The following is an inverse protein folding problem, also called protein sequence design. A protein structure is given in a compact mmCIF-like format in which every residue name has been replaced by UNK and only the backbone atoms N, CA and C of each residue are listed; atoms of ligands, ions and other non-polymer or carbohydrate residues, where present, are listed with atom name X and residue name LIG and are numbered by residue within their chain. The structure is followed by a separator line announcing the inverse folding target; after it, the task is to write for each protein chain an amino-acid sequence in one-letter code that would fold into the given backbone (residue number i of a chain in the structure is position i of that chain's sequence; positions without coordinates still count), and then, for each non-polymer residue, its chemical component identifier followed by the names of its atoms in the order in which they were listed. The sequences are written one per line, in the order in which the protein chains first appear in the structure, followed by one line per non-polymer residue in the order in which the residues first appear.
data_IF_664642839053
#
_entry.id   IF_664642839053
#
_cell.length_a   1.000
_cell.length_b   1.000
_cell.length_c   1.000
_cell.angle_alpha   90.00
_cell.angle_beta   90.00
_cell.angle_gamma   90.00
#
_symmetry.space_group_name_H-M   'P 1'
#
loop_
_entity.id
_entity.type
_entity.pdbx_description
1 polymer ?
#
# COMPACT_ATOMS: atom_id res chain seq x y z
N UNK A 1 10.36 18.48 12.81
CA UNK A 1 9.27 18.80 11.41
C UNK A 1 8.05 17.75 12.07
N UNK A 2 6.95 18.64 11.89
CA UNK A 2 5.40 17.78 12.32
C UNK A 2 5.15 17.87 11.04
N UNK A 3 4.54 16.19 10.81
CA UNK A 3 4.53 15.55 9.85
C UNK A 3 2.65 15.15 9.40
N UNK A 4 1.89 15.07 8.56
CA UNK A 4 0.58 14.87 8.28
C UNK A 4 0.33 13.75 7.74
N UNK A 5 -0.62 13.21 8.09
CA UNK A 5 -0.82 11.83 6.92
C UNK A 5 -2.55 11.96 7.67
N UNK A 6 -2.94 12.19 6.04
CA UNK A 6 -4.84 11.30 6.07
C UNK A 6 -4.91 9.82 6.94
N UNK A 7 -6.11 9.90 7.81
CA UNK A 7 -6.22 8.48 8.21
C UNK A 7 -7.49 8.06 8.66
N UNK A 8 -8.29 7.07 8.06
CA UNK A 8 -9.40 6.97 8.08
C UNK A 8 -9.76 7.27 10.28
N UNK A 9 -10.86 7.76 10.52
CA UNK A 9 -11.01 8.00 12.18
C UNK A 9 -11.74 6.27 12.58
N UNK A 10 -12.34 5.74 11.70
CA UNK A 10 -12.69 4.68 11.75
C UNK A 10 -12.05 3.24 12.58
N UNK A 11 -11.16 3.65 11.99
CA UNK A 11 -9.91 3.20 12.05
C UNK A 11 -8.52 3.14 12.80
N UNK A 12 -9.05 4.14 13.14
CA UNK A 12 -7.26 4.80 14.21
C UNK A 12 -7.88 4.55 15.81
N UNK A 13 -7.18 3.98 16.24
CA UNK A 13 -7.18 3.55 18.27
C UNK A 13 -6.93 4.94 18.41
N UNK A 14 -7.73 5.67 19.86
CA UNK A 14 -7.65 6.50 20.67
C UNK A 14 -6.17 6.41 21.34
N UNK A 15 -5.59 5.37 21.47
CA UNK A 15 -4.71 4.88 22.08
C UNK A 15 -3.21 5.49 21.18
N UNK A 16 -3.09 5.32 19.80
CA UNK A 16 -2.37 6.03 18.98
C UNK A 16 -2.35 7.17 18.71
N UNK A 17 -3.25 8.24 19.52
CA UNK A 17 -3.41 9.64 19.26
C UNK A 17 -2.18 9.90 20.43
N UNK A 18 -1.86 9.60 21.05
CA UNK A 18 -1.01 9.98 22.22
C UNK A 18 0.36 10.70 21.44
N UNK A 19 0.37 11.22 21.75
CA UNK A 19 1.89 12.50 21.39
C UNK A 19 1.27 13.51 19.61
N UNK A 20 0.35 12.82 19.28
CA UNK A 20 -0.27 13.32 17.86
C UNK A 20 -1.03 14.65 18.04
N UNK A 21 -1.04 15.70 16.81
CA UNK A 21 -1.91 16.61 16.70
C UNK A 21 -3.04 15.65 15.68
N UNK A 22 -4.24 15.93 15.86
CA UNK A 22 -5.45 15.41 15.61
C UNK A 22 -6.36 16.78 14.93
N UNK A 23 -6.53 16.26 13.87
CA UNK A 23 -7.23 17.17 12.86
C UNK A 23 -8.56 17.17 12.19
N UNK A 24 -9.94 17.74 12.99
CA UNK A 24 -10.80 16.78 11.81
C UNK A 24 -11.42 18.05 11.14
N UNK A 25 -12.80 18.33 10.66
CA UNK A 25 -12.99 19.96 9.53
C UNK A 25 -13.18 20.51 10.77
N UNK A 26 -13.69 20.47 11.75
CA UNK A 26 -13.73 22.04 13.09
C UNK A 26 -12.53 22.14 13.09
N UNK A 27 -11.85 21.59 13.27
CA UNK A 27 -9.88 22.13 13.50
C UNK A 27 -9.08 22.67 12.57
N UNK A 28 -9.93 22.69 10.92
CA UNK A 28 -9.52 23.88 10.35
C UNK A 28 -10.33 24.90 9.70
N UNK A 29 -11.36 25.16 11.00
CA UNK A 29 -12.66 26.34 10.67
C UNK A 29 -11.43 27.29 11.42
N UNK A 30 -11.02 28.44 10.93
CA UNK A 30 -10.66 30.01 11.22
C UNK A 30 -11.98 30.27 11.97
N UNK A 31 -11.87 32.25 11.88
CA UNK A 31 -13.05 32.92 11.50
C UNK A 31 -13.89 33.12 10.31
N UNK A 32 -12.97 32.43 9.22
CA UNK A 32 -13.73 32.39 7.44
C UNK A 32 -13.53 30.86 6.87
N UNK A 33 -14.37 30.71 5.69
CA UNK A 33 -14.13 29.56 5.35
C UNK A 33 -12.69 29.42 4.87
N UNK A 34 -12.02 28.20 4.56
CA UNK A 34 -11.10 28.23 4.29
C UNK A 34 -11.17 28.00 2.15
N UNK A 35 -9.78 28.07 2.02
CA UNK A 35 -9.78 28.36 0.54
C UNK A 35 -10.65 26.89 -0.05
N UNK A 36 -10.09 26.10 0.82
CA UNK A 36 -10.62 24.73 0.28
C UNK A 36 -12.36 24.72 0.17
N UNK A 37 -12.74 25.21 1.39
CA UNK A 37 -14.48 25.20 1.69
C UNK A 37 -14.78 26.26 0.81
N UNK A 38 -14.49 27.60 0.68
CA UNK A 38 -14.79 28.46 -0.49
C UNK A 38 -14.89 28.29 -2.00
N UNK A 39 -13.92 27.16 -2.27
CA UNK A 39 -13.56 26.30 -4.08
C UNK A 39 -15.02 25.39 -3.96
N UNK A 40 -15.23 24.43 -2.18
CA UNK A 40 -16.37 23.45 -2.81
C UNK A 40 -17.25 24.45 -2.88
N UNK A 41 -18.08 25.61 -1.84
CA UNK A 41 -19.01 26.65 -2.26
C UNK A 41 -18.73 26.78 -4.00
N UNK A 42 -18.66 27.30 -4.20
CA UNK A 42 -18.10 28.30 -5.35
C UNK A 42 -18.58 26.79 -6.88
N UNK A 43 -17.87 25.90 -6.97
CA UNK A 43 -18.21 24.59 -7.87
C UNK A 43 -19.31 23.75 -7.38
N UNK A 44 -20.10 24.21 -6.83
CA UNK A 44 -20.97 22.82 -6.18
C UNK A 44 -20.82 21.68 -5.96
N UNK A 45 -19.42 21.61 -4.74
CA UNK A 45 -18.95 20.27 -4.72
C UNK A 45 -19.92 20.01 -3.89
N UNK A 46 -20.86 20.68 -3.21
CA UNK A 46 -21.35 19.83 -1.92
C UNK A 46 -23.41 19.63 -2.48
N UNK A 47 -23.94 18.89 -2.18
CA UNK A 47 -25.33 18.76 -2.46
C UNK A 47 -25.83 18.09 -0.90
N UNK A 48 -26.15 16.58 -0.48
CA UNK A 48 -26.35 16.57 1.02
C UNK A 48 -25.07 16.86 2.00
N UNK A 49 -23.70 17.36 1.51
CA UNK A 49 -22.93 17.33 2.98
C UNK A 49 -22.46 16.73 3.43
N UNK A 50 -23.18 15.09 3.51
CA UNK A 50 -22.35 14.35 4.46
C UNK A 50 -20.89 13.43 4.20
N UNK A 51 -20.59 13.62 2.72
CA UNK A 51 -19.13 13.17 2.79
C UNK A 51 -18.23 14.84 2.67
N UNK A 52 -18.37 15.73 2.17
CA UNK A 52 -17.81 16.72 2.36
C UNK A 52 -17.07 17.06 3.25
N UNK A 53 -16.81 16.62 4.76
CA UNK A 53 -16.06 16.89 5.48
C UNK A 53 -14.89 15.79 5.35
N UNK A 54 -14.66 15.06 4.62
CA UNK A 54 -13.92 13.88 4.54
C UNK A 54 -13.05 14.43 3.34
N UNK A 55 -13.86 15.10 2.54
CA UNK A 55 -13.13 15.35 0.77
C UNK A 55 -11.99 17.02 1.29
N UNK A 56 -12.71 18.01 1.93
CA UNK A 56 -11.77 18.87 2.84
C UNK A 56 -10.74 18.46 3.74
N UNK A 57 -10.60 17.42 4.70
CA UNK A 57 -9.64 16.94 5.59
C UNK A 57 -8.94 16.74 4.26
N UNK A 58 -8.99 15.48 3.58
CA UNK A 58 -7.92 15.11 2.63
C UNK A 58 -7.86 15.93 1.91
N UNK A 59 -8.25 16.83 1.39
CA UNK A 59 -7.35 18.08 0.24
C UNK A 59 -6.64 19.14 1.08
N UNK A 60 -7.14 19.22 2.19
CA UNK A 60 -6.00 20.25 3.04
C UNK A 60 -4.99 18.88 3.64
N UNK A 61 -5.09 18.41 3.89
CA UNK A 61 -4.37 17.03 4.45
C UNK A 61 -3.13 16.91 2.78
N UNK A 62 -3.23 16.99 1.81
CA UNK A 62 -2.56 17.29 0.85
C UNK A 62 -1.72 18.44 0.55
N UNK A 63 -2.05 19.42 1.12
CA UNK A 63 -1.42 20.57 1.54
C UNK A 63 -0.50 21.26 2.33
N UNK A 64 -1.04 20.46 3.02
CA UNK A 64 -0.11 20.61 4.69
C UNK A 64 0.83 19.59 4.44
N UNK A 65 1.10 18.61 3.38
CA UNK A 65 2.16 17.28 3.35
C UNK A 65 2.81 17.75 2.41
N UNK A 66 2.95 18.40 1.12
CA UNK A 66 3.49 18.84 0.62
C UNK A 66 4.03 20.04 0.53
N UNK A 67 5.44 20.48 -0.40
CA UNK A 67 6.02 21.95 -0.66
C UNK A 67 5.27 22.17 -1.84
N UNK A 68 5.06 21.12 -3.05
CA UNK A 68 4.62 21.56 -4.26
C UNK A 68 3.47 20.84 -4.39
N UNK A 69 2.11 21.84 -5.49
CA UNK A 69 1.10 21.35 -5.50
C UNK A 69 0.74 20.95 -7.18
N UNK A 70 0.49 19.41 -7.20
CA UNK A 70 0.13 19.24 -8.59
C UNK A 70 -1.40 19.10 -8.43
N UNK A 71 -1.82 19.22 -9.50
CA UNK A 71 -3.64 19.42 -9.66
C UNK A 71 -3.78 17.97 -9.50
N UNK A 72 -2.92 16.75 -9.83
CA UNK A 72 -3.19 15.27 -10.50
C UNK A 72 -3.09 14.72 -8.60
N UNK A 73 -2.01 15.15 -8.21
CA UNK A 73 -1.60 14.65 -6.59
C UNK A 73 -2.91 15.00 -5.37
N UNK A 74 -3.36 16.76 -6.04
CA UNK A 74 -4.67 16.91 -5.05
C UNK A 74 -5.49 16.17 -5.52
N UNK A 75 -5.96 16.09 -6.80
CA UNK A 75 -7.37 14.74 -6.86
C UNK A 75 -7.21 13.62 -6.08
N UNK A 76 -5.91 13.08 -6.11
CA UNK A 76 -5.55 11.47 -5.89
C UNK A 76 -5.72 11.77 -4.58
N UNK A 77 -5.82 12.29 -3.33
CA UNK A 77 -5.42 12.70 -2.51
C UNK A 77 -7.05 12.23 -1.79
N UNK A 78 -8.10 12.77 -2.61
CA UNK A 78 -9.17 12.69 -1.72
C UNK A 78 -9.97 11.01 -2.33
N UNK A 79 -8.76 10.08 -2.79
CA UNK A 79 -8.92 8.84 -3.44
C UNK A 79 -10.17 7.96 -2.25
N UNK A 80 -10.08 8.07 -1.06
CA UNK A 80 -10.72 7.24 -0.18
C UNK A 80 -12.08 7.79 0.13
N UNK A 81 -12.34 9.24 -0.49
CA UNK A 81 -13.94 9.67 -0.23
C UNK A 81 -14.36 9.17 -1.32
N UNK A 82 -16.04 8.72 -1.14
CA UNK A 82 -17.32 8.81 -1.86
C UNK A 82 -18.16 9.64 -1.68
N UNK A 83 -18.65 9.69 -2.76
CA UNK A 83 -19.97 10.36 -3.19
C UNK A 83 -20.49 9.77 -4.04
N UNK A 84 -21.63 10.16 -3.69
CA UNK A 84 -23.37 9.68 -4.44
C UNK A 84 -24.42 10.67 -4.71
N UNK A 85 -23.65 12.17 -4.81
CA UNK A 85 -24.51 13.04 -5.12
C UNK A 85 -23.86 13.29 -6.20
N UNK A 86 -22.86 14.43 -6.12
CA UNK A 86 -21.66 15.00 -7.17
C UNK A 86 -21.68 14.16 -8.33
N UNK A 87 -21.51 13.59 -8.49
CA UNK A 87 -21.14 12.38 -9.51
C UNK A 87 -19.49 13.40 -9.48
N UNK A 88 -19.40 13.48 -8.89
CA UNK A 88 -17.60 14.10 -8.55
C UNK A 88 -17.02 14.56 -9.64
N UNK A 89 -17.72 15.30 -10.41
CA UNK A 89 -16.96 16.33 -11.45
C UNK A 89 -16.70 17.94 -10.89
N UNK A 90 -17.65 18.30 -9.90
CA UNK A 90 -17.36 19.49 -8.96
C UNK A 90 -16.61 19.23 -8.29
N UNK A 91 -16.53 18.28 -7.57
CA UNK A 91 -15.53 18.11 -6.39
C UNK A 91 -13.67 18.41 -7.39
N UNK A 92 -13.89 17.52 -8.51
CA UNK A 92 -12.49 17.64 -9.26
C UNK A 92 -12.10 19.31 -9.14
N UNK A 93 -13.31 19.79 -9.63
CA UNK A 93 -12.83 21.30 -10.01
C UNK A 93 -12.99 22.22 -8.89
N UNK A 94 -13.68 21.91 -7.94
CA UNK A 94 -13.05 22.25 -6.99
C UNK A 94 -11.44 22.27 -5.85
N UNK A 95 -11.03 20.99 -6.18
CA UNK A 95 -9.48 20.81 -5.99
C UNK A 95 -8.92 21.53 -6.58
N UNK A 96 -8.95 21.07 -8.49
CA UNK A 96 -8.26 21.81 -9.24
C UNK A 96 -8.45 24.16 -8.76
N UNK A 97 -9.43 24.43 -8.77
CA UNK A 97 -9.15 25.50 -8.28
C UNK A 97 -8.83 25.47 -6.94
N UNK A 98 -8.57 25.19 -5.92
CA UNK A 98 -8.12 25.05 -4.64
C UNK A 98 -6.56 25.12 -5.02
N UNK A 99 -6.00 24.21 -5.38
CA UNK A 99 -4.71 24.13 -6.00
C UNK A 99 -4.27 25.44 -7.01
N UNK A 100 -5.08 26.09 -8.02
CA UNK A 100 -4.91 27.04 -8.72
C UNK A 100 -4.45 28.37 -7.57
N UNK A 101 -5.33 28.43 -6.63
CA UNK A 101 -5.38 29.36 -5.42
C UNK A 101 -4.31 29.57 -5.31
N UNK A 102 -4.02 28.41 -4.23
CA UNK A 102 -2.39 28.34 -3.48
C UNK A 102 -1.38 27.90 -4.05
N UNK A 103 -0.89 27.74 -5.36
CA UNK A 103 0.09 27.42 -6.08
C UNK A 103 0.76 28.72 -6.14
N UNK A 104 -0.51 29.89 -6.66
CA UNK A 104 -0.16 31.33 -7.18
C UNK A 104 0.06 31.87 -5.69
N UNK A 105 -0.08 31.77 -4.30
CA UNK A 105 -0.04 32.46 -2.97
C UNK A 105 1.02 32.06 -2.56
N UNK A 106 1.29 30.78 -2.45
CA UNK A 106 2.54 30.28 -1.71
C UNK A 106 4.24 30.39 -2.33
N UNK A 107 4.54 30.95 -3.30
CA UNK A 107 5.59 30.39 -4.16
C UNK A 107 6.74 31.35 -2.86
N UNK A 108 7.90 30.52 -2.92
CA UNK A 108 9.42 31.27 -1.66
C UNK A 108 9.23 31.13 -0.77
N UNK A 109 8.16 30.28 0.43
CA UNK A 109 8.25 30.17 1.69
C UNK A 109 9.28 29.44 2.57
N UNK A 110 10.49 29.88 3.53
CA UNK A 110 10.80 28.91 3.80
C UNK A 110 10.34 28.62 5.03
N UNK A 111 9.39 28.71 5.44
CA UNK A 111 8.24 28.37 6.39
C UNK A 111 6.71 27.72 5.65
N UNK A 112 6.38 26.83 5.86
CA UNK A 112 5.06 26.05 4.99
C UNK A 112 4.05 26.36 5.74
N UNK A 113 4.41 25.56 6.60
CA UNK A 113 2.78 26.44 7.97
C UNK A 113 2.62 27.61 7.77
N UNK A 114 3.68 29.12 8.39
CA UNK A 114 2.84 30.08 8.00
C UNK A 114 2.60 30.66 6.54
N UNK A 115 3.19 29.84 5.57
CA UNK A 115 2.67 30.47 4.01
C UNK A 115 1.19 29.76 4.35
N UNK A 116 0.82 28.63 4.96
CA UNK A 116 -0.36 27.59 4.79
C UNK A 116 -1.65 28.64 5.54
N UNK A 117 -1.18 29.42 6.51
CA UNK A 117 -2.03 30.28 7.71
C UNK A 117 -2.04 31.08 6.76
N UNK A 118 -1.34 32.10 5.64
CA UNK A 118 -1.46 33.38 5.03
C UNK A 118 -2.14 33.50 3.85
N UNK A 119 -2.32 32.05 3.14
CA UNK A 119 -3.03 32.07 2.65
C UNK A 119 -4.50 31.74 2.81
N UNK A 120 -4.86 31.43 3.66
CA UNK A 120 -6.09 31.23 4.48
C UNK A 120 -6.37 30.25 4.27
N UNK A 121 -5.44 29.30 4.02
CA UNK A 121 -6.00 27.29 4.34
C UNK A 121 -6.17 26.92 5.85
N UNK A 122 -5.06 27.32 6.27
CA UNK A 122 -5.09 26.94 7.93
C UNK A 122 -5.52 28.46 8.82
N UNK A 123 -5.86 27.70 10.16
CA UNK A 123 -6.22 28.73 10.90
C UNK A 123 -4.82 28.76 11.94
N UNK A 124 -4.39 30.16 12.75
CA UNK A 124 -2.82 30.61 13.11
C UNK A 124 -2.49 29.76 14.17
N UNK A 125 -3.54 29.05 14.62
CA UNK A 125 -3.24 28.25 15.56
C UNK A 125 -1.88 26.85 15.49
N UNK A 126 -2.08 26.22 13.87
CA UNK A 126 -1.50 25.60 13.93
C UNK A 126 0.32 26.16 13.76
N UNK A 127 0.44 27.16 14.13
CA UNK A 127 2.14 27.48 14.23
C UNK A 127 2.60 27.42 15.59
N UNK A 128 2.14 26.91 16.24
CA UNK A 128 2.03 26.73 17.47
C UNK A 128 2.27 25.17 17.97
N UNK A 129 1.49 24.63 17.14
CA UNK A 129 1.54 22.72 16.69
C UNK A 129 2.98 21.89 17.35
N UNK A 130 4.13 22.77 17.04
CA UNK A 130 5.45 22.38 16.98
C UNK A 130 5.61 22.47 18.60
N UNK A 131 5.84 23.34 19.08
CA UNK A 131 5.79 23.46 20.13
C UNK A 131 5.05 22.71 21.49
N UNK A 132 3.67 22.74 21.24
CA UNK A 132 2.55 21.84 21.77
C UNK A 132 3.25 20.66 21.69
N UNK A 133 3.28 20.06 20.92
CA UNK A 133 3.42 18.94 20.63
C UNK A 133 5.21 18.37 21.37
N UNK A 134 5.79 19.00 21.12
CA UNK A 134 7.01 18.98 21.93
C UNK A 134 7.11 19.26 23.95
N UNK A 135 6.40 20.12 24.13
CA UNK A 135 5.72 20.34 25.57
C UNK A 135 4.82 19.02 26.07
N UNK A 136 4.15 18.69 25.57
CA UNK A 136 3.27 16.66 25.80
C UNK A 136 4.45 15.85 26.00
N UNK A 137 5.51 15.93 25.18
CA UNK A 137 6.21 14.89 25.61
C UNK A 137 6.05 13.44 24.60
N UNK A 138 6.66 12.48 24.20
CA UNK A 138 6.41 10.99 23.90
C UNK A 138 6.21 10.51 25.11
N UNK A 139 5.30 10.61 26.16
CA UNK A 139 4.85 10.16 27.05
C UNK A 139 4.18 8.84 26.71
N UNK A 140 5.23 7.85 26.12
CA UNK A 140 4.60 6.89 26.10
C UNK A 140 4.66 6.04 27.45
N UNK A 141 3.72 5.62 28.33
CA UNK A 141 3.95 5.11 29.25
C UNK A 141 5.14 3.63 29.18
N UNK A 142 6.04 3.83 29.58
CA UNK A 142 7.33 3.18 29.71
C UNK A 142 6.84 1.84 29.89
N UNK A 143 7.16 1.35 28.50
CA UNK A 143 6.57 0.22 28.24
C UNK A 143 5.96 -0.68 29.53
N UNK A 144 4.29 -0.13 30.44
CA UNK A 144 4.38 -1.42 31.24
C UNK A 144 4.35 -2.58 30.57
N UNK A 145 5.02 -3.39 31.06
CA UNK A 145 5.23 -5.49 30.63
C UNK A 145 3.85 -5.41 30.21
N UNK A 146 3.21 -5.28 29.00
CA UNK A 146 1.91 -5.70 29.03
C UNK A 146 2.36 -7.28 29.14
N UNK A 147 1.53 -7.74 30.17
CA UNK A 147 1.94 -9.42 30.33
C UNK A 147 0.78 -9.77 29.58
N UNK A 148 1.82 -10.50 28.16
CA UNK A 148 1.19 -10.94 27.32
C UNK A 148 -0.04 -10.55 26.28
N UNK A 149 0.60 -9.34 25.55
CA UNK A 149 -0.24 -9.49 24.26
C UNK A 149 -1.04 -10.24 23.61
N UNK A 150 -2.39 -10.24 23.37
CA UNK A 150 -3.05 -11.35 22.51
C UNK A 150 -2.91 -10.78 21.15
N UNK A 151 -2.82 -9.29 20.77
CA UNK A 151 -3.07 -8.84 19.70
C UNK A 151 -2.03 -7.52 19.46
N UNK A 152 -1.10 -7.98 18.42
CA UNK A 152 0.09 -6.82 18.11
C UNK A 152 -0.15 -5.97 17.15
N UNK A 153 -0.51 -4.55 16.91
CA UNK A 153 -1.08 -3.44 16.16
C UNK A 153 -0.02 -2.52 15.39
N UNK A 154 0.31 -2.88 14.36
CA UNK A 154 0.72 -2.30 13.02
C UNK A 154 -0.24 -0.86 13.11
N UNK A 155 -0.30 -1.04 11.53
CA UNK A 155 -1.73 -0.66 10.82
C UNK A 155 -3.36 -0.23 11.31
N UNK A 156 -3.34 -1.76 11.97
CA UNK A 156 -4.92 -2.49 11.64
C UNK A 156 -6.06 -2.25 11.20
N UNK A 157 -5.46 -1.80 9.69
CA UNK A 157 -6.63 -1.88 8.96
C UNK A 157 -7.44 -3.19 8.28
N UNK A 158 -6.36 -4.22 8.42
CA UNK A 158 -7.45 -5.86 8.26
C UNK A 158 -8.29 -5.80 9.96
N UNK A 159 -7.57 -5.58 10.92
CA UNK A 159 -7.81 -5.80 12.21
C UNK A 159 -8.66 -5.48 12.94
N UNK A 160 -9.29 -4.03 12.85
CA UNK A 160 -10.28 -3.83 13.31
C UNK A 160 -11.33 -3.80 12.52
N UNK A 161 -11.23 -4.71 11.34
CA UNK A 161 -12.59 -4.49 10.63
C UNK A 161 -12.80 -6.62 10.85
N UNK A 162 -12.03 -6.73 11.07
CA UNK A 162 -12.17 -8.47 11.35
C UNK A 162 -12.19 -8.65 12.53
N UNK A 163 -12.05 -8.17 13.47
CA UNK A 163 -11.72 -8.95 15.16
C UNK A 163 -11.85 -7.83 16.05
N UNK A 164 -12.94 -6.60 15.65
CA UNK A 164 -13.22 -5.51 16.89
C UNK A 164 -13.54 -6.41 18.19
N UNK A 165 -14.51 -6.91 17.91
CA UNK A 165 -15.62 -7.43 19.42
C UNK A 165 -14.29 -8.10 19.96
N UNK A 166 -13.59 -9.04 19.48
CA UNK A 166 -12.38 -10.00 20.04
C UNK A 166 -11.38 -8.74 20.81
N UNK A 167 -11.02 -7.92 20.25
CA UNK A 167 -9.76 -6.72 20.43
C UNK A 167 -10.33 -6.17 22.09
N UNK A 168 -12.09 -5.62 22.00
CA UNK A 168 -12.12 -4.88 23.22
C UNK A 168 -11.82 -6.17 24.12
N UNK A 169 -11.93 -7.27 24.01
CA UNK A 169 -11.46 -8.18 25.20
C UNK A 169 -10.39 -8.73 25.84
N UNK A 170 -9.44 -8.28 25.05
CA UNK A 170 -7.83 -8.54 24.93
C UNK A 170 -6.67 -7.32 25.15
N UNK A 171 -6.06 -7.97 25.59
CA UNK A 171 -4.41 -6.27 26.09
C UNK A 171 -3.59 -6.67 24.53
N UNK A 172 -3.73 -5.84 23.74
CA UNK A 172 -3.13 -4.85 22.54
C UNK A 172 -1.99 -4.35 22.92
N UNK A 173 -1.19 -4.73 22.00
CA UNK A 173 0.25 -3.90 22.08
C UNK A 173 0.94 -2.87 20.47
N UNK A 174 0.47 -1.84 20.81
CA UNK A 174 0.92 -0.84 19.20
C UNK A 174 2.33 -1.17 18.82
N UNK A 175 2.63 -1.11 17.94
CA UNK A 175 3.69 -1.61 17.15
C UNK A 175 4.61 -0.20 17.03
N UNK A 176 3.69 0.55 16.34
CA UNK A 176 3.85 2.02 15.35
C UNK A 176 4.47 3.03 16.39
N UNK A 177 4.79 2.93 18.39
CA UNK A 177 5.93 3.45 18.93
C UNK A 177 6.84 2.74 19.37
N UNK A 178 7.32 2.02 18.25
CA UNK A 178 8.68 1.58 18.42
C UNK A 178 9.54 1.57 16.80
N UNK A 179 10.13 2.34 16.84
CA UNK A 179 11.16 3.23 15.64
C UNK A 179 12.47 2.54 15.20
N UNK A 180 12.40 1.32 15.20
CA UNK A 180 13.34 0.33 14.40
C UNK A 180 12.56 -0.05 12.69
N UNK A 181 11.27 0.00 12.77
CA UNK A 181 10.77 -0.98 11.16
C UNK A 181 10.38 -0.33 10.50
N UNK A 182 10.58 0.79 10.28
CA UNK A 182 9.79 1.58 8.72
C UNK A 182 11.02 2.04 7.98
N UNK A 183 12.40 1.10 8.07
CA UNK A 183 13.00 1.81 6.89
C UNK A 183 12.92 0.70 5.85
N UNK A 184 13.30 1.56 4.91
CA UNK A 184 13.49 0.52 3.48
C UNK A 184 14.74 1.27 3.18
N UNK A 185 15.97 -0.07 3.33
CA UNK A 185 17.45 0.15 2.88
C UNK A 185 18.12 -0.89 2.09
N UNK A 186 19.23 -0.28 1.39
CA UNK A 186 20.47 -1.14 0.54
C UNK A 186 21.15 -1.69 1.32
N UNK A 187 21.88 -3.19 1.58
CA UNK A 187 21.97 -3.40 2.68
C UNK A 187 22.86 -5.00 1.93
N UNK A 188 24.39 -4.66 1.36
CA UNK A 188 25.11 -6.22 1.33
C UNK A 188 24.19 -6.52 0.05
N UNK A 189 24.03 -5.80 -0.99
CA UNK A 189 22.97 -6.29 -2.43
C UNK A 189 21.56 -6.75 -1.81
N UNK A 190 21.05 -6.42 -1.00
CA UNK A 190 19.67 -6.92 -0.81
C UNK A 190 18.89 -5.61 -0.36
N UNK A 191 17.92 -5.50 -0.91
CA UNK A 191 17.07 -4.28 -0.11
C UNK A 191 15.97 -5.03 1.32
N UNK A 192 15.95 -4.25 2.11
CA UNK A 192 15.37 -4.13 3.42
C UNK A 192 14.24 -3.74 3.70
N UNK A 193 13.13 -4.49 3.99
CA UNK A 193 11.82 -3.59 4.15
C UNK A 193 11.33 -3.83 5.74
N UNK A 194 11.67 -2.78 6.94
CA UNK A 194 10.82 -3.08 8.25
C UNK A 194 9.49 -3.36 7.84
N UNK A 195 9.06 -4.18 8.83
CA UNK A 195 7.41 -4.96 8.62
C UNK A 195 6.50 -3.76 9.10
N UNK A 196 7.07 -2.83 9.64
CA UNK A 196 5.95 -1.37 9.75
C UNK A 196 6.28 -0.37 9.02
N UNK A 197 6.99 -0.62 7.57
CA UNK A 197 6.92 0.35 6.48
C UNK A 197 5.47 0.39 6.20
N UNK A 198 5.01 1.26 5.51
CA UNK A 198 4.01 1.80 4.97
C UNK A 198 3.85 1.49 3.68
N UNK A 199 2.47 1.36 2.89
CA UNK A 199 2.14 1.32 1.33
C UNK A 199 2.45 2.66 0.75
N UNK A 200 2.68 3.70 1.55
CA UNK A 200 2.96 4.87 1.08
C UNK A 200 4.95 5.23 1.48
N UNK A 201 5.17 4.31 2.46
CA UNK A 201 6.54 4.24 2.61
C UNK A 201 7.18 4.01 1.20
N UNK A 202 6.64 2.89 0.90
CA UNK A 202 6.80 1.75 -0.15
C UNK A 202 6.56 2.88 -1.73
N UNK A 203 6.05 3.80 -2.25
CA UNK A 203 5.64 4.24 -2.74
C UNK A 203 7.32 5.68 -2.90
N UNK A 204 6.95 5.98 -1.85
CA UNK A 204 7.86 7.11 -1.40
C UNK A 204 9.62 6.95 -1.85
N UNK A 205 9.96 4.95 -1.51
CA UNK A 205 11.09 4.93 -1.66
C UNK A 205 11.55 5.01 -2.49
N UNK A 206 12.76 5.48 -2.62
CA UNK A 206 14.15 5.61 -3.70
C UNK A 206 14.13 4.60 -4.33
N UNK A 207 14.30 3.86 -3.53
CA UNK A 207 15.33 2.56 -3.90
C UNK A 207 14.21 1.54 -4.67
N UNK A 208 13.29 1.55 -4.51
CA UNK A 208 11.91 0.89 -5.04
C UNK A 208 11.57 1.51 -6.64
N UNK A 209 11.79 2.96 -6.15
CA UNK A 209 11.31 3.51 -7.30
C UNK A 209 12.54 3.38 -8.93
N UNK A 210 13.97 3.36 -8.30
CA UNK A 210 14.80 2.43 -9.00
C UNK A 210 14.99 1.29 -9.26
N UNK A 211 15.05 0.55 -8.83
CA UNK A 211 14.83 -0.96 -9.36
C UNK A 211 13.36 -1.10 -10.12
N UNK A 212 12.13 -0.65 -9.47
CA UNK A 212 10.79 -1.02 -9.99
C UNK A 212 10.46 0.21 -10.34
N UNK A 213 10.52 0.94 -11.35
CA UNK A 213 9.55 2.20 -11.48
C UNK A 213 8.47 2.39 -12.32
N UNK A 214 7.46 1.20 -12.25
CA UNK A 214 6.35 0.89 -12.38
C UNK A 214 5.40 0.74 -10.97
N UNK A 215 5.94 -0.05 -10.06
CA UNK A 215 5.68 -0.14 -8.80
C UNK A 215 4.65 0.93 -8.11
N UNK A 216 4.79 1.78 -8.21
CA UNK A 216 4.45 2.98 -7.61
C UNK A 216 2.90 2.90 -8.28
N UNK A 217 2.86 3.23 -9.48
CA UNK A 217 1.59 3.11 -9.82
C UNK A 217 0.47 1.90 -9.53
N UNK A 218 1.11 0.99 -9.80
CA UNK A 218 0.56 -0.25 -9.18
C UNK A 218 0.36 -0.19 -7.51
N UNK A 219 0.89 0.34 -6.74
CA UNK A 219 0.88 0.93 -5.43
C UNK A 219 0.07 1.48 -4.87
N UNK A 220 -0.10 2.95 -5.88
CA UNK A 220 -1.66 3.54 -5.67
C UNK A 220 -3.05 3.16 -5.81
N UNK A 221 -2.70 1.75 -6.27
CA UNK A 221 -4.40 1.27 -6.30
C UNK A 221 -4.58 0.41 -5.39
N UNK A 222 -3.60 0.53 -4.08
CA UNK A 222 -3.69 -0.67 -3.05
C UNK A 222 -4.43 0.42 -2.31
N UNK A 223 -5.81 0.06 -1.99
CA UNK A 223 -7.33 0.61 -1.18
C UNK A 223 -7.00 2.39 -1.54
N UNK A 224 -7.01 3.17 -0.67
CA UNK A 224 -6.92 4.77 -0.37
C UNK A 224 -6.20 5.10 0.15
N UNK A 225 -5.62 6.25 0.11
CA UNK A 225 -4.75 7.24 0.50
C UNK A 225 -4.55 7.04 1.83
N UNK A 226 -5.85 7.59 3.11
CA UNK A 226 -5.52 6.61 4.20
C UNK A 226 -5.32 5.49 4.75
N UNK A 227 -5.97 4.41 4.09
CA UNK A 227 -5.56 2.79 4.10
C UNK A 227 -3.78 2.81 4.17
N UNK A 228 -3.32 3.53 2.66
CA UNK A 228 -1.59 3.06 2.29
C UNK A 228 -0.93 4.26 3.53
N UNK A 229 -1.03 4.84 4.36
CA UNK A 229 -0.40 5.37 5.58
C UNK A 229 -0.58 4.81 6.36
N UNK A 230 -1.79 4.05 6.79
CA UNK A 230 -1.54 2.86 7.76
C UNK A 230 -0.93 1.47 7.49
N UNK A 231 -1.27 0.70 6.35
CA UNK A 231 -1.34 -0.39 6.07
C UNK A 231 0.30 -0.70 6.04
N UNK A 232 0.97 -1.62 6.75
CA UNK A 232 1.96 -2.37 6.82
C UNK A 232 2.43 -3.30 5.77
N UNK A 233 3.64 -3.92 5.68
CA UNK A 233 4.32 -4.97 5.23
C UNK A 233 4.00 -5.66 5.85
N UNK A 234 4.68 -6.04 6.76
CA UNK A 234 4.30 -7.10 8.07
C UNK A 234 2.87 -7.18 8.39
N UNK A 235 1.65 -6.39 8.66
CA UNK A 235 0.26 -6.25 8.75
C UNK A 235 -0.06 -7.12 7.62
N UNK A 236 0.19 -6.99 6.29
CA UNK A 236 0.04 -7.72 4.95
C UNK A 236 0.42 -8.75 4.52
N UNK A 237 1.66 -9.44 5.22
CA UNK A 237 2.04 -10.49 4.96
C UNK A 237 1.44 -11.58 5.91
N UNK A 238 1.07 -10.91 7.60
CA UNK A 238 0.31 -12.11 8.70
C UNK A 238 -0.89 -12.03 8.28
N UNK A 239 -1.56 -11.14 7.72
CA UNK A 239 -2.84 -11.17 7.45
C UNK A 239 -2.94 -12.42 6.85
N UNK A 240 -2.22 -12.70 5.69
CA UNK A 240 -2.19 -14.14 5.31
C UNK A 240 -3.56 -14.02 3.99
N UNK A 241 -3.75 -13.27 3.59
CA UNK A 241 -4.72 -12.40 2.61
C UNK A 241 -4.26 -13.71 1.37
N UNK A 242 -5.09 -14.80 1.01
CA UNK A 242 -4.80 -15.57 -0.49
C UNK A 242 -4.67 -14.15 -1.97
N UNK A 243 -4.98 -13.33 -1.77
CA UNK A 243 -5.44 -11.90 -3.03
C UNK A 243 -4.14 -10.34 -2.05
N UNK A 244 -3.20 -11.05 -1.23
CA UNK A 244 -2.19 -10.45 -0.98
C UNK A 244 -1.43 -9.23 -2.12
N UNK A 245 -1.88 -8.23 -2.54
CA UNK A 245 -0.85 -7.15 -3.36
C UNK A 245 0.56 -7.66 -2.57
N UNK A 246 1.11 -6.90 -2.12
CA UNK A 246 2.48 -6.48 -1.56
C UNK A 246 2.97 -7.48 -1.20
N UNK A 247 2.47 -9.09 -0.86
CA UNK A 247 2.69 -10.75 -0.56
C UNK A 247 3.23 -10.84 -1.86
N UNK A 248 2.30 -10.90 -2.48
CA UNK A 248 2.14 -11.46 -3.70
C UNK A 248 3.53 -10.99 -4.68
N UNK A 249 3.78 -9.37 -4.71
CA UNK A 249 5.02 -8.65 -5.24
C UNK A 249 6.18 -9.41 -4.51
N UNK A 250 6.51 -9.67 -3.01
CA UNK A 250 7.45 -9.82 -2.46
C UNK A 250 7.82 -11.70 -2.41
N UNK A 251 6.68 -12.57 -2.94
CA UNK A 251 6.88 -14.03 -3.03
C UNK A 251 7.58 -14.07 -4.73
N UNK A 252 7.41 -12.69 -5.66
CA UNK A 252 7.94 -13.42 -6.67
C UNK A 252 9.65 -12.74 -6.86
N UNK A 253 9.72 -11.73 -5.82
CA UNK A 253 10.90 -11.47 -5.43
C UNK A 253 11.83 -12.31 -4.69
N UNK A 254 11.63 -13.60 -4.67
CA UNK A 254 12.15 -14.74 -3.49
C UNK A 254 12.52 -13.79 -2.39
N UNK A 255 11.18 -13.53 -2.06
CA UNK A 255 11.69 -12.64 -0.86
C UNK A 255 11.67 -13.70 0.73
N UNK A 256 12.91 -13.15 1.66
CA UNK A 256 12.98 -13.73 2.84
C UNK A 256 12.18 -13.07 3.98
N UNK A 257 11.66 -13.87 4.88
CA UNK A 257 10.73 -13.39 6.19
C UNK A 257 11.41 -13.27 6.71
N UNK A 258 12.26 -12.36 8.43
CA UNK A 258 12.93 -12.54 9.16
C UNK A 258 11.93 -12.18 10.29
N UNK A 259 12.16 -13.31 11.18
CA UNK A 259 11.58 -13.39 12.30
C UNK A 259 12.33 -13.15 13.68
N UNK A 260 11.76 -12.75 14.69
CA UNK A 260 11.77 -12.47 16.26
C UNK A 260 11.01 -13.18 17.00
N UNK A 261 11.73 -13.54 17.78
CA UNK A 261 10.85 -13.78 18.85
C UNK A 261 12.00 -14.40 20.06
N UNK A 262 11.06 -14.65 21.61
CA UNK A 262 11.91 -14.51 22.57
C UNK A 262 12.92 -16.00 22.96
N UNK A 263 12.78 -16.68 21.46
CA UNK A 263 13.79 -17.62 21.88
C UNK A 263 15.09 -17.48 20.87
N UNK A 264 14.88 -16.33 20.04
CA UNK A 264 15.83 -15.63 19.11
C UNK A 264 15.38 -15.27 17.64
N UNK A 265 15.91 -15.20 16.77
CA UNK A 265 15.86 -14.89 15.59
C UNK A 265 15.69 -15.94 14.50
N UNK A 266 15.00 -15.93 13.67
CA UNK A 266 14.89 -16.74 12.66
C UNK A 266 14.62 -16.72 10.91
N UNK A 267 14.55 -17.36 10.22
CA UNK A 267 14.42 -16.66 8.49
C UNK A 267 14.12 -17.87 8.16
N UNK A 268 12.94 -17.73 7.10
CA UNK A 268 12.63 -18.68 5.95
C UNK A 268 11.94 -17.63 4.66
N UNK A 269 11.90 -18.32 3.51
CA UNK A 269 11.48 -17.76 2.20
C UNK A 269 10.22 -17.36 2.42
N UNK A 270 9.38 -16.03 2.05
CA UNK A 270 8.47 -15.83 2.00
C UNK A 270 7.35 -17.07 1.73
N UNK A 271 7.51 -17.92 0.28
CA UNK A 271 6.63 -18.52 -0.08
C UNK A 271 6.39 -19.84 0.56
N UNK A 272 7.26 -19.99 1.44
CA UNK A 272 7.39 -21.14 2.77
C UNK A 272 6.50 -20.70 4.10
N UNK A 273 6.26 -19.88 4.04
CA UNK A 273 6.20 -19.04 5.40
C UNK A 273 4.29 -19.06 5.23
N UNK A 274 3.65 -19.37 4.30
CA UNK A 274 2.24 -19.85 4.19
C UNK A 274 1.72 -21.35 4.31
N UNK A 275 1.24 -22.40 5.04
CA UNK A 275 0.88 -23.12 5.13
C UNK A 275 -0.48 -23.73 5.01
N UNK A 276 -1.50 -22.64 5.09
CA UNK A 276 -3.09 -22.95 4.65
C UNK A 276 -3.69 -21.37 4.81
N UNK A 277 -4.90 -21.81 4.40
CA UNK A 277 -5.39 -20.55 4.71
C UNK A 277 -5.62 -20.34 6.42
N UNK A 278 -4.82 -18.85 6.15
CA UNK A 278 -4.50 -18.17 7.23
C UNK A 278 -3.97 -18.63 8.37
N UNK A 279 -3.08 -19.71 8.31
CA UNK A 279 -2.01 -20.51 8.59
C UNK A 279 -1.08 -20.51 8.69
N UNK A 280 -0.27 -19.72 9.22
CA UNK A 280 1.22 -19.65 9.21
C UNK A 280 2.35 -20.18 9.93
N UNK A 281 3.56 -20.56 9.32
CA UNK A 281 4.67 -20.57 9.99
C UNK A 281 5.29 -19.69 10.87
N UNK A 282 4.69 -19.19 11.64
CA UNK A 282 4.60 -18.34 12.99
C UNK A 282 4.35 -18.69 14.06
N UNK A 283 5.00 -18.36 15.15
CA UNK A 283 4.77 -18.90 16.41
C UNK A 283 4.53 -18.05 17.09
N UNK A 284 3.55 -18.16 18.40
CA UNK A 284 3.11 -17.41 19.20
C UNK A 284 3.39 -15.70 19.84
N UNK A 285 4.66 -16.11 19.86
CA UNK A 285 5.70 -15.00 19.89
C UNK A 285 6.82 -14.66 19.20
N UNK A 286 6.34 -14.97 17.91
CA UNK A 286 7.49 -14.62 17.16
C UNK A 286 6.31 -13.50 16.18
N UNK A 287 7.18 -12.39 15.69
CA UNK A 287 6.80 -10.83 15.04
C UNK A 287 7.89 -10.78 14.07
N UNK A 288 7.12 -10.60 12.56
CA UNK A 288 7.76 -10.77 11.28
C UNK A 288 8.68 -9.23 12.23
N UNK A 289 9.65 -9.46 11.40
CA UNK A 289 10.56 -7.73 12.03
C UNK A 289 11.21 -7.39 10.45
N UNK A 290 11.84 -7.73 9.65
CA UNK A 290 11.37 -6.97 8.35
C UNK A 290 11.53 -8.21 6.95
N UNK A 291 11.23 -7.71 5.93
CA UNK A 291 11.63 -8.82 4.56
C UNK A 291 12.84 -8.07 3.65
N UNK A 292 13.54 -9.20 3.24
CA UNK A 292 14.85 -8.50 2.37
C UNK A 292 14.58 -9.27 1.28
N UNK A 293 15.05 -8.80 0.20
CA UNK A 293 15.05 -9.95 -1.08
C UNK A 293 16.62 -8.92 -2.04
N UNK A 294 16.58 -10.07 -2.70
CA UNK A 294 18.04 -9.71 -3.39
C UNK A 294 17.83 -8.57 -4.61
N UNK A 295 18.77 -7.57 -4.46
CA UNK A 295 17.85 -5.96 -5.70
C UNK A 295 18.10 -6.57 -7.33
N UNK A 296 17.16 -6.36 -7.97
CA UNK A 296 17.55 -6.45 -8.89
C UNK A 296 19.17 -6.14 -10.38
N UNK A 297 19.21 -7.14 -10.44
CA UNK A 297 20.88 -7.08 -11.66
C UNK A 297 20.41 -6.66 -13.15
N UNK A 298 21.24 -6.31 -13.95
CA UNK A 298 21.64 -5.46 -15.22
C UNK A 298 20.69 -5.94 -15.86
N UNK A 299 20.32 -7.32 -16.24
CA UNK A 299 19.32 -8.06 -17.30
C UNK A 299 17.90 -8.82 -16.15
N UNK A 300 17.75 -7.91 -15.43
CA UNK A 300 16.63 -8.52 -14.41
C UNK A 300 15.11 -7.78 -15.09
N UNK A 301 14.12 -8.36 -14.80
CA UNK A 301 13.01 -8.07 -15.39
C UNK A 301 11.58 -8.30 -14.40
N UNK A 302 10.84 -6.92 -14.24
CA UNK A 302 9.64 -7.64 -12.86
C UNK A 302 8.69 -7.00 -13.61
N UNK A 303 7.28 -7.41 -13.68
CA UNK A 303 5.65 -6.74 -13.62
C UNK A 303 4.83 -7.50 -12.91
N UNK A 304 4.01 -6.67 -12.54
CA UNK A 304 3.19 -6.74 -11.08
C UNK A 304 1.54 -6.62 -11.92
N UNK A 305 1.01 -7.05 -12.04
CA UNK A 305 -0.70 -7.38 -12.60
C UNK A 305 -1.53 -7.26 -11.75
N UNK A 306 -2.60 -6.73 -11.68
CA UNK A 306 -4.09 -7.18 -10.91
C UNK A 306 -5.16 -6.74 -12.01
N UNK A 307 -6.09 -7.73 -11.66
CA UNK A 307 -7.41 -7.96 -12.19
C UNK A 307 -8.72 -8.02 -10.77
N UNK A 308 -9.34 -6.32 -11.01
CA UNK A 308 -10.49 -6.42 -10.16
C UNK A 308 -11.91 -5.87 -10.53
N UNK A 309 -12.86 -6.25 -10.05
CA UNK A 309 -14.19 -5.01 -10.68
C UNK A 309 -13.93 -4.21 -10.66
N UNK A 310 -13.54 -3.30 -10.01
CA UNK A 310 -13.00 -1.80 -10.12
C UNK A 310 -11.84 -1.45 -10.05
N UNK A 311 -11.18 -0.40 -10.86
CA UNK A 311 -9.63 -0.06 -10.73
C UNK A 311 -9.39 0.44 -10.13
N UNK A 312 -10.27 1.48 -8.87
CA UNK A 312 -9.75 2.14 -7.96
C UNK A 312 -10.12 1.06 -6.72
N UNK A 313 -9.88 1.59 -5.45
CA UNK A 313 -10.62 0.93 -4.44
C UNK A 313 -10.84 -0.24 -4.01
N UNK A 314 -10.40 -1.59 -5.10
CA UNK A 314 -11.21 -2.66 -4.83
C UNK A 314 -9.93 -3.72 -4.56
N UNK A 315 -10.33 -5.14 -4.34
CA UNK A 315 -9.27 -5.99 -4.24
C UNK A 315 -9.38 -7.43 -5.33
N UNK A 316 -8.27 -7.66 -5.51
CA UNK A 316 -7.59 -8.39 -6.44
C UNK A 316 -8.86 -9.41 -6.28
N UNK A 317 -9.95 -10.14 -7.85
CA UNK A 317 -10.23 -10.92 -8.05
C UNK A 317 -8.87 -12.15 -8.38
N UNK A 318 -8.18 -11.61 -9.31
CA UNK A 318 -6.76 -12.22 -9.20
C UNK A 318 -5.30 -10.93 -9.36
N UNK A 319 -4.11 -11.69 -8.69
CA UNK A 319 -3.13 -10.96 -9.17
C UNK A 319 -1.44 -11.20 -9.02
N UNK A 320 -0.61 -10.63 -9.95
CA UNK A 320 0.37 -11.88 -10.27
C UNK A 320 1.40 -11.03 -10.52
N UNK A 321 2.53 -11.81 -9.94
CA UNK A 321 4.01 -10.80 -10.24
C UNK A 321 4.88 -12.43 -10.69
N UNK A 322 5.69 -11.73 -11.76
CA UNK A 322 6.90 -12.18 -12.00
C UNK A 322 8.02 -10.95 -12.08
N UNK A 323 8.84 -12.24 -12.10
CA UNK A 323 11.01 -11.55 -11.86
C UNK A 323 11.46 -12.87 -12.99
N UNK A 324 12.06 -11.88 -13.81
CA UNK A 324 12.88 -12.92 -14.25
C UNK A 324 14.58 -12.40 -14.55
N UNK A 325 15.26 -13.22 -14.66
CA UNK A 325 16.89 -12.42 -15.23
C UNK A 325 17.11 -13.18 -16.60
N UNK A 326 17.46 -12.61 -17.53
CA UNK A 326 17.50 -13.03 -18.82
C UNK A 326 19.28 -12.76 -19.30
N UNK A 327 19.61 -13.95 -20.17
CA UNK A 327 20.98 -13.63 -20.39
C UNK A 327 20.95 -14.53 -22.13
N UNK A 328 21.43 -13.74 -23.08
CA UNK A 328 21.08 -14.88 -24.13
C UNK A 328 20.01 -14.98 -24.97
N UNK A 329 18.93 -14.10 -24.55
CA UNK A 329 17.70 -14.36 -24.71
C UNK A 329 16.73 -15.58 -24.10
N UNK A 330 17.47 -16.18 -23.05
CA UNK A 330 17.38 -17.48 -22.36
C UNK A 330 17.08 -16.95 -20.71
N UNK A 331 15.87 -17.44 -20.05
CA UNK A 331 15.74 -17.32 -19.13
C UNK A 331 16.72 -18.03 -18.01
N UNK A 332 17.32 -17.26 -17.04
CA UNK A 332 18.57 -17.79 -16.50
C UNK A 332 17.70 -18.26 -14.47
N UNK A 333 16.67 -16.60 -14.59
CA UNK A 333 16.22 -17.11 -13.14
C UNK A 333 14.47 -16.91 -13.27
N UNK A 334 13.72 -17.34 -12.42
CA UNK A 334 11.95 -17.25 -12.85
C UNK A 334 11.50 -17.55 -11.56
N UNK A 335 10.85 -16.21 -11.50
CA UNK A 335 10.36 -16.63 -9.81
C UNK A 335 8.46 -15.27 -10.99
N UNK A 336 7.37 -16.99 -10.09
CA UNK A 336 5.97 -16.21 -10.75
C UNK A 336 5.55 -16.36 -9.31
N UNK A 337 4.40 -15.59 -9.01
CA UNK A 337 3.38 -15.57 -7.94
C UNK A 337 2.14 -15.58 -8.37
N UNK A 338 0.91 -15.62 -7.84
CA UNK A 338 -0.76 -15.93 -8.09
C UNK A 338 -1.09 -15.50 -6.67
N UNK A 339 -2.03 -14.63 -6.92
CA UNK A 339 -3.49 -14.88 -5.67
C UNK A 339 -4.74 -14.80 -6.52
N UNK A 340 -5.75 -15.37 -5.47
CA UNK A 340 -7.13 -15.36 -5.48
C UNK A 340 -7.10 -16.76 -6.08
N UNK A 341 -5.77 -17.34 -6.42
CA UNK A 341 -6.50 -18.90 -7.65
C UNK A 341 -5.98 -20.06 -6.36
N UNK A 342 -5.54 -19.75 -5.43
CA UNK A 342 -5.34 -21.04 -4.62
C UNK A 342 -5.60 -20.51 -3.06
N UNK A 343 -5.85 -21.43 -2.08
CA UNK A 343 -5.83 -20.76 -0.26
C UNK A 343 -4.92 -19.77 0.57
N UNK A 344 -3.74 -19.89 -0.22
CA UNK A 344 -2.66 -18.53 -0.03
C UNK A 344 -2.16 -18.10 -1.12
N UNK A 345 -1.56 -16.95 -1.02
CA UNK A 345 -0.79 -16.61 -1.74
C UNK A 345 0.06 -17.40 -2.95
N UNK A 346 -0.05 -17.88 -3.77
CA UNK A 346 1.33 -19.16 -4.06
C UNK A 346 1.84 -18.98 -5.58
N UNK A 347 3.11 -19.60 -5.06
CA UNK A 347 4.43 -19.63 -5.81
C UNK A 347 4.05 -20.39 -6.77
N UNK A 348 4.24 -20.45 -8.21
CA UNK A 348 4.24 -21.27 -9.16
C UNK A 348 5.62 -21.96 -9.09
N UNK A 349 5.38 -22.85 -8.56
CA UNK A 349 6.94 -23.75 -8.81
C UNK A 349 6.97 -24.26 -10.13
N UNK A 350 5.93 -24.93 -10.55
CA UNK A 350 6.35 -25.82 -12.02
C UNK A 350 6.50 -24.95 -12.94
N UNK A 351 5.75 -24.02 -13.29
CA UNK A 351 5.52 -22.72 -14.02
C UNK A 351 7.13 -22.40 -13.97
N UNK A 352 7.52 -21.73 -12.93
CA UNK A 352 8.61 -21.17 -13.13
C UNK A 352 10.42 -21.92 -13.46
N UNK A 353 10.18 -23.09 -12.53
CA UNK A 353 11.26 -24.52 -13.14
C UNK A 353 10.91 -24.80 -14.80
N UNK A 354 9.99 -24.45 -14.81
CA UNK A 354 9.65 -25.39 -16.60
C UNK A 354 10.37 -24.07 -17.76
N UNK A 355 10.35 -22.58 -17.30
CA UNK A 355 10.80 -21.26 -17.85
C UNK A 355 12.26 -21.51 -17.52
N UNK A 356 12.44 -22.40 -16.85
CA UNK A 356 14.31 -21.77 -16.61
C UNK A 356 15.18 -22.65 -17.71
N UNK A 357 15.63 -21.84 -18.42
CA UNK A 357 17.01 -22.64 -19.25
C UNK A 357 16.07 -22.03 -20.64
N UNK A 358 14.57 -21.61 -20.79
CA UNK A 358 14.13 -21.74 -22.02
C UNK A 358 14.20 -20.25 -23.02
N UNK A 359 14.48 -20.06 -24.04
CA UNK A 359 14.21 -18.95 -25.46
C UNK A 359 12.71 -18.18 -25.15
N UNK A 360 12.51 -17.08 -24.67
CA UNK A 360 11.11 -16.21 -24.62
C UNK A 360 10.86 -16.22 -25.94
N UNK A 361 9.53 -16.99 -26.28
CA UNK A 361 9.06 -16.76 -28.02
C UNK A 361 7.32 -17.42 -27.11
N UNK A 362 6.37 -16.90 -28.03
CA UNK A 362 4.87 -17.09 -28.04
C UNK A 362 4.68 -18.71 -27.48
N UNK A 363 5.36 -19.15 -27.68
CA UNK A 363 4.99 -21.18 -27.96
C UNK A 363 5.55 -21.77 -26.78
N UNK A 364 6.40 -20.66 -25.82
CA UNK A 364 6.81 -20.90 -24.49
C UNK A 364 6.30 -20.64 -23.31
N UNK A 365 5.62 -19.00 -23.35
CA UNK A 365 4.97 -18.50 -23.16
C UNK A 365 3.52 -19.34 -23.01
N UNK A 366 2.80 -19.62 -23.93
CA UNK A 366 1.45 -20.70 -24.08
C UNK A 366 1.58 -21.82 -22.84
N UNK A 367 2.70 -22.54 -23.49
CA UNK A 367 2.89 -24.09 -22.46
C UNK A 367 3.11 -23.42 -20.80
N UNK A 368 3.90 -22.16 -20.83
CA UNK A 368 3.93 -21.65 -19.24
C UNK A 368 2.50 -21.18 -18.72
N UNK A 369 1.32 -20.60 -19.73
CA UNK A 369 0.19 -20.74 -18.84
C UNK A 369 -0.36 -21.78 -18.96
N UNK A 370 -0.63 -22.87 -19.58
CA UNK A 370 -1.17 -24.36 -19.10
C UNK A 370 -0.45 -25.35 -18.05
N UNK A 371 0.71 -24.88 -17.96
CA UNK A 371 1.41 -25.81 -16.53
C UNK A 371 0.95 -24.37 -15.35
N UNK A 372 0.72 -23.39 -15.77
CA UNK A 372 0.42 -22.56 -14.41
C UNK A 372 -1.43 -23.17 -13.64
N UNK A 373 -2.05 -23.82 -15.24
CA UNK A 373 -3.35 -24.01 -14.54
C UNK A 373 -3.01 -25.51 -13.75
N UNK A 374 -1.56 -26.59 -13.70
CA UNK A 374 -1.87 -27.83 -13.54
C UNK A 374 -1.41 -27.55 -11.70
N UNK A 375 -1.18 -26.23 -11.25
CA UNK A 375 -0.50 -25.74 -9.90
C UNK A 375 -1.90 -24.87 -9.23
N UNK A 376 -2.61 -24.56 -9.98
CA UNK A 376 -4.17 -23.86 -9.10
C UNK A 376 -5.24 -24.52 -8.50
N UNK A 377 -6.03 -24.00 -7.84
CA UNK A 377 -6.99 -24.45 -7.17
C UNK A 377 -8.00 -23.35 -6.81
N UNK A 378 -8.43 -22.79 -7.87
CA UNK A 378 -9.79 -21.36 -7.69
C UNK A 378 -10.57 -22.15 -6.79
N UNK A 379 -11.33 -20.58 -6.31
CA UNK A 379 -12.81 -21.12 -5.74
C UNK A 379 -13.83 -20.35 -6.66
N UNK A 380 -15.21 -19.87 -6.65
CA UNK A 380 -15.58 -19.26 -7.03
C UNK A 380 -16.17 -18.51 -5.45
N UNK A 381 -16.61 -17.51 -5.80
CA UNK A 381 -16.56 -16.27 -4.45
C UNK A 381 -17.29 -14.74 -5.48
N UNK A 382 -17.67 -14.05 -4.23
CA UNK A 382 -18.02 -12.70 -4.57
C UNK A 382 -17.30 -11.77 -5.91
N UNK A 383 -15.95 -11.87 -5.87
CA UNK A 383 -15.00 -11.56 -6.68
C UNK A 383 -14.61 -12.39 -8.09
N UNK A 384 -15.97 -13.43 -8.14
CA UNK A 384 -15.19 -13.94 -9.90
C UNK A 384 -15.75 -15.48 -9.50
N UNK A 385 -16.00 -16.37 -10.75
CA UNK A 385 -15.76 -17.38 -11.15
C UNK A 385 -15.03 -18.23 -10.70
N UNK A 386 -14.74 -19.35 -10.31
CA UNK A 386 -13.37 -20.16 -10.30
C UNK A 386 -13.09 -20.24 -12.14
N UNK A 387 -13.49 -20.39 -12.83
CA UNK A 387 -13.40 -20.34 -13.96
C UNK A 387 -12.56 -19.25 -15.00
N UNK A 388 -13.21 -18.20 -14.56
CA UNK A 388 -13.24 -16.70 -14.88
C UNK A 388 -11.49 -16.05 -14.06
N UNK A 389 -11.43 -16.77 -13.03
CA UNK A 389 -10.09 -16.93 -12.22
C UNK A 389 -8.63 -17.58 -12.47
N UNK A 390 -9.53 -18.54 -13.15
CA UNK A 390 -8.61 -19.75 -14.28
C UNK A 390 -7.96 -19.04 -15.63
N UNK A 391 -9.40 -18.11 -15.66
CA UNK A 391 -8.89 -17.36 -17.26
C UNK A 391 -8.08 -16.11 -17.33
N UNK A 392 -8.45 -15.75 -15.95
CA UNK A 392 -7.20 -14.43 -15.62
C UNK A 392 -6.49 -14.52 -15.54
N UNK A 393 -5.86 -15.87 -14.76
CA UNK A 393 -4.41 -16.04 -14.25
C UNK A 393 -3.47 -16.44 -15.59
N UNK A 394 -3.98 -17.15 -16.60
CA UNK A 394 -3.78 -17.21 -18.06
C UNK A 394 -3.58 -16.08 -18.88
N UNK A 395 -4.14 -15.16 -18.48
CA UNK A 395 -4.33 -13.92 -19.68
C UNK A 395 -2.94 -13.33 -18.78
N UNK A 396 -2.94 -13.09 -17.23
CA UNK A 396 -2.17 -12.33 -16.71
C UNK A 396 -0.64 -13.01 -16.83
N UNK A 397 -0.19 -14.44 -17.32
CA UNK A 397 0.62 -15.01 -16.84
C UNK A 397 1.20 -14.33 -18.80
N UNK A 398 0.02 -14.15 -20.01
CA UNK A 398 0.66 -13.48 -21.30
C UNK A 398 0.75 -12.09 -21.37
N UNK A 399 -0.14 -11.23 -19.78
CA UNK A 399 0.30 -10.03 -20.13
C UNK A 399 1.95 -9.61 -19.51
N UNK A 400 2.23 -10.07 -18.80
CA UNK A 400 3.96 -10.23 -18.14
C UNK A 400 4.48 -10.16 -19.46
N UNK A 401 3.92 -11.46 -20.11
CA UNK A 401 5.64 -11.49 -21.43
C UNK A 401 5.16 -10.65 -22.55
N UNK A 402 3.96 -10.01 -22.63
CA UNK A 402 3.86 -8.77 -23.80
C UNK A 402 4.99 -7.84 -23.18
N UNK A 403 4.40 -7.14 -21.74
CA UNK A 403 4.76 -6.14 -21.00
C UNK A 403 6.19 -5.79 -21.31
N UNK A 404 6.56 -7.23 -20.57
CA UNK A 404 8.64 -7.48 -20.73
C UNK A 404 9.28 -7.41 -21.92
N UNK A 405 8.49 -8.32 -23.22
CA UNK A 405 9.07 -8.42 -24.17
C UNK A 405 8.19 -8.47 -25.20
N UNK A 406 7.66 -7.02 -25.60
CA UNK A 406 6.70 -6.44 -26.71
C UNK A 406 7.04 -6.71 -28.09
N UNK A 407 9.00 -7.29 -28.50
CA UNK A 407 9.72 -7.41 -29.72
C UNK A 407 9.22 -8.85 -29.67
N UNK A 408 9.36 -9.61 -28.85
CA UNK A 408 9.24 -11.20 -28.62
C UNK A 408 8.02 -11.84 -28.93
N UNK A 409 6.88 -11.64 -28.02
CA UNK A 409 5.68 -11.76 -27.90
C UNK A 409 4.76 -10.96 -27.91
N UNK A 410 3.87 -10.72 -29.18
CA UNK A 410 2.75 -10.63 -29.49
C UNK A 410 1.52 -11.04 -28.98
N UNK A 411 0.61 -10.19 -28.57
CA UNK A 411 -0.98 -10.85 -27.93
C UNK A 411 -1.46 -11.36 -29.56
N UNK A 412 -1.57 -11.43 -30.78
CA UNK A 412 -2.05 -11.77 -31.78
C UNK A 412 -1.31 -13.27 -31.30
N UNK A 413 -0.29 -13.53 -31.58
CA UNK A 413 0.10 -15.19 -31.41
C UNK A 413 0.08 -15.91 -30.30
N UNK A 414 -0.68 -14.86 -29.19
CA UNK A 414 -0.67 -16.12 -27.99
C UNK A 414 -2.26 -15.98 -27.10
N UNK A 415 -3.39 -15.06 -28.02
CA UNK A 415 -4.28 -14.80 -28.24
C UNK A 415 -4.84 -16.33 -28.12
#
# INVERSE_FOLDING_TARGET
KVNYHSVNSCLFPVGEANGKHIVTIEGLNGTDFSVVQKSFIHEGASQCGFCTPGFVVSLTGYYLSNERFEINDAIESMDGNVCRCTGHQSIIDAAKKSTQLLSTNISNHTDHINALIKSGLLPEYFSGIPGRLKSLGRKFPASEKILSPQYYIAGGTDLYVQKWEDMLKHNVKFLSSNVILKTIKEENGNCIIGATATVTDLIESKILSKYFPKLKEHLKLFGSLPIRNRATVGGNIVNASPIADITNILIALNATVHLTGSSGKRKLLLKDFFKGYKTLDLNKDELVDYVSFKLPAKNSYFNFEKVSQRTYLDIASVNSSIYLEVTDDKIITTHISAGGVAPIPLYLNKTSEFLKGKTINAEIVKEAAEISQTEISPITDARGSKEYKSLLLRQLIFAHFITLFPGKVKMKEIA
#
